data_IF_872577135954
#
_entry.id   IF_872577135954
#
_cell.length_a   1.000
_cell.length_b   1.000
_cell.length_c   1.000
_cell.angle_alpha   90.00
_cell.angle_beta   90.00
_cell.angle_gamma   90.00
#
_symmetry.space_group_name_H-M   'P 1'
#
loop_
_entity.id
_entity.type
_entity.pdbx_description
1 polymer ?
#
# COMPACT_ATOMS: atom_id res chain seq x y z
N UNK A 1 9.89 1.48 8.05
CA UNK A 1 8.99 0.72 7.64
C UNK A 1 9.08 -0.41 6.46
N UNK A 2 9.22 -1.65 6.83
CA UNK A 2 9.42 -2.60 5.57
C UNK A 2 7.73 -2.68 4.94
N UNK A 3 7.61 -2.77 3.99
CA UNK A 3 6.02 -2.91 2.87
C UNK A 3 5.91 -3.64 2.02
N UNK A 4 4.95 -4.46 2.06
CA UNK A 4 4.87 -5.93 1.01
C UNK A 4 4.13 -4.76 0.15
N UNK A 5 3.74 -3.78 -0.70
CA UNK A 5 2.22 -3.28 -1.08
C UNK A 5 2.64 -3.43 -2.26
N UNK A 6 4.12 -4.14 -2.73
CA UNK A 6 4.14 -4.03 -4.59
C UNK A 6 3.83 -5.08 -4.54
N UNK A 7 4.44 -6.51 -4.09
CA UNK A 7 4.08 -7.75 -3.93
C UNK A 7 2.35 -7.86 -4.13
N UNK A 8 1.96 -7.36 -3.50
CA UNK A 8 0.68 -7.98 -2.83
C UNK A 8 0.06 -7.45 -4.01
N UNK A 9 0.48 -6.40 -4.87
CA UNK A 9 -0.97 -5.51 -6.06
C UNK A 9 -0.03 -6.46 -7.25
N UNK A 10 0.81 -6.92 -7.19
CA UNK A 10 1.56 -7.74 -8.43
C UNK A 10 1.06 -9.22 -8.43
N UNK A 11 0.62 -9.85 -7.70
CA UNK A 11 0.02 -11.16 -7.02
C UNK A 11 -1.52 -10.70 -7.62
N UNK A 12 -2.20 -9.55 -7.55
CA UNK A 12 -3.51 -9.21 -8.18
C UNK A 12 -3.58 -8.59 -9.39
N UNK A 13 -2.38 -8.74 -10.19
CA UNK A 13 -2.38 -7.97 -11.46
C UNK A 13 -3.22 -6.83 -11.67
N UNK A 14 -2.80 -6.37 -11.09
CA UNK A 14 -3.43 -4.39 -10.86
C UNK A 14 -2.03 -3.95 -11.05
N UNK A 15 -2.25 -2.68 -11.90
CA UNK A 15 -1.35 -1.50 -11.90
C UNK A 15 -0.79 -0.59 -10.87
N UNK A 16 -0.34 0.23 -10.56
CA UNK A 16 -0.13 1.51 -9.62
C UNK A 16 -1.26 2.32 -10.15
N UNK A 17 -1.57 2.44 -11.17
CA UNK A 17 -2.73 3.80 -11.42
C UNK A 17 -3.81 3.13 -11.45
N UNK A 18 -4.52 1.71 -11.52
CA UNK A 18 -5.84 1.59 -10.93
C UNK A 18 -5.86 1.10 -9.83
N UNK A 19 -4.71 0.48 -8.71
CA UNK A 19 -4.68 0.97 -7.59
C UNK A 19 -5.08 2.84 -6.92
N UNK A 20 -4.65 3.44 -7.58
CA UNK A 20 -4.40 4.76 -7.23
C UNK A 20 -5.76 5.28 -7.06
N UNK A 21 -6.49 5.25 -8.10
CA UNK A 21 -7.95 5.66 -8.74
C UNK A 21 -8.62 4.75 -7.69
N UNK A 22 -8.74 3.48 -7.07
CA UNK A 22 -9.87 3.02 -6.28
C UNK A 22 -9.25 3.42 -5.08
N UNK A 23 -8.08 4.42 -4.43
CA UNK A 23 -7.79 4.52 -3.18
C UNK A 23 -8.57 6.23 -3.30
N UNK A 24 -8.48 6.72 -4.51
CA UNK A 24 -8.30 7.75 -4.50
C UNK A 24 -7.34 9.07 -4.12
N UNK A 25 -6.09 8.12 -4.49
CA UNK A 25 -4.41 9.14 -4.48
C UNK A 25 -4.02 9.27 -5.86
N UNK A 26 -2.98 9.65 -5.71
CA UNK A 26 -2.10 9.51 -6.99
C UNK A 26 -1.22 8.67 -7.51
N UNK A 27 -0.84 8.37 -9.00
CA UNK A 27 0.02 7.13 -8.72
C UNK A 27 1.23 7.65 -8.02
N UNK A 28 1.65 8.76 -8.25
CA UNK A 28 3.24 8.78 -7.00
C UNK A 28 3.15 8.69 -5.72
N UNK A 29 1.50 8.22 -5.12
CA UNK A 29 1.23 8.27 -4.20
C UNK A 29 1.64 6.46 -3.70
N UNK A 30 1.35 5.65 -4.69
CA UNK A 30 1.33 4.23 -4.42
C UNK A 30 3.10 4.08 -4.87
N UNK A 31 3.60 4.93 -5.71
CA UNK A 31 4.47 4.40 -6.21
C UNK A 31 5.83 4.95 -4.86
N UNK A 32 5.53 5.68 -4.22
CA UNK A 32 6.36 6.25 -3.08
C UNK A 32 6.15 5.48 -1.80
N UNK A 33 4.50 4.83 -1.85
CA UNK A 33 4.62 3.82 -0.97
C UNK A 33 5.55 2.57 -1.29
N UNK A 34 5.53 2.18 -2.11
CA UNK A 34 5.96 0.93 -2.48
C UNK A 34 7.38 0.81 -2.12
N UNK A 35 8.24 2.00 -2.85
CA UNK A 35 9.50 2.13 -2.47
C UNK A 35 10.14 2.33 -1.52
N UNK A 36 9.19 2.40 -0.19
CA UNK A 36 9.20 3.04 1.36
C UNK A 36 9.63 4.31 1.65
N UNK A 37 9.14 5.20 0.36
CA UNK A 37 9.85 6.60 0.63
C UNK A 37 8.44 7.82 1.23
N UNK A 38 7.65 6.84 1.60
CA UNK A 38 6.23 7.64 2.25
C UNK A 38 5.76 6.81 3.40
N UNK A 39 5.53 7.22 4.62
CA UNK A 39 4.57 6.40 5.18
C UNK A 39 3.30 6.32 4.91
N UNK A 40 1.79 5.97 4.64
CA UNK A 40 0.47 5.78 4.34
C UNK A 40 0.36 6.63 6.03
N UNK A 41 -0.56 7.56 5.51
CA UNK A 41 -1.91 8.20 6.79
C UNK A 41 -2.34 6.80 7.39
N UNK A 42 -3.14 6.92 8.23
CA UNK A 42 -4.16 6.05 9.27
C UNK A 42 -5.08 5.30 8.13
N UNK A 43 -5.93 6.23 7.52
CA UNK A 43 -6.72 6.20 6.60
C UNK A 43 -6.42 5.12 5.59
N UNK A 44 -5.77 5.72 4.73
CA UNK A 44 -4.80 5.11 4.03
C UNK A 44 -4.47 3.94 3.44
N UNK A 45 -3.62 3.32 4.91
CA UNK A 45 -3.84 1.96 5.54
C UNK A 45 -4.64 1.05 5.29
N UNK A 46 -5.77 1.80 6.05
CA UNK A 46 -6.98 0.87 6.39
C UNK A 46 -7.76 0.55 5.18
N UNK A 47 -7.57 1.81 4.14
CA UNK A 47 -8.30 1.46 2.90
C UNK A 47 -7.36 0.35 1.88
N UNK A 48 -6.43 0.50 1.93
CA UNK A 48 -5.21 -0.54 1.51
C UNK A 48 -5.96 -1.81 1.74
N UNK A 49 -5.82 -2.22 3.32
CA UNK A 49 -5.83 -3.78 3.82
C UNK A 49 -7.06 -3.81 3.90
N UNK A 50 -7.96 -3.40 3.88
CA UNK A 50 -9.91 -3.25 3.53
C UNK A 50 -9.87 -3.80 1.95
N UNK A 51 -9.13 -2.84 0.57
CA UNK A 51 -9.12 -3.42 -0.67
C UNK A 51 -8.13 -4.87 -0.85
N UNK A 52 -7.25 -5.09 -0.23
CA UNK A 52 -6.43 -6.96 -0.30
C UNK A 52 -7.25 -7.54 0.94
N UNK A 53 -7.75 -7.23 1.64
CA UNK A 53 -8.56 -7.98 2.61
C UNK A 53 -7.62 -8.67 3.36
N UNK A 54 -6.63 -7.50 3.80
CA UNK A 54 -5.44 -8.10 5.01
C UNK A 54 -5.34 -7.33 5.91
N UNK A 55 -4.23 -7.61 7.53
CA UNK A 55 -4.40 -6.54 8.09
C UNK A 55 -3.56 -5.68 7.58
N UNK A 56 -3.20 -4.43 8.77
CA UNK A 56 -2.34 -3.88 7.63
C UNK A 56 -1.48 -3.78 8.24
N UNK A 57 -0.83 -4.96 9.47
CA UNK A 57 0.67 -5.36 10.00
C UNK A 57 1.14 -6.54 8.61
N UNK A 58 0.03 -7.24 8.23
CA UNK A 58 0.55 -8.00 6.85
C UNK A 58 0.97 -7.56 5.67
N UNK A 59 0.92 -5.56 5.23
CA UNK A 59 1.60 -5.11 4.07
C UNK A 59 2.43 -4.16 4.46
N UNK A 60 2.38 -3.39 5.60
CA UNK A 60 2.77 -2.70 6.28
C UNK A 60 3.49 -3.23 7.93
N UNK A 61 5.14 -3.61 7.44
CA UNK A 61 5.78 -4.12 8.52
C UNK A 61 6.71 -2.93 9.27
N UNK A 62 5.97 -3.20 10.71
CA UNK A 62 7.18 -1.70 11.56
C UNK A 62 7.70 -2.71 12.43
N UNK A 63 9.14 -2.36 12.44
CA UNK A 63 10.26 -3.07 13.06
C UNK A 63 9.95 -1.85 13.95
N UNK A 64 10.20 -1.96 15.36
CA UNK A 64 10.55 -1.40 16.42
C UNK A 64 12.40 -1.21 16.40
N UNK A 65 13.25 -0.46 16.42
CA UNK A 65 14.65 -0.50 16.77
C UNK A 65 14.72 -2.07 18.05
#
# INVERSE_FOLDING_TARGET
>A
MKNKLEEIRKERGIKQEELADILEVSRQTISSLENGRYNPSIILAFKIARYFNKNIEDIFIYEEE
#
